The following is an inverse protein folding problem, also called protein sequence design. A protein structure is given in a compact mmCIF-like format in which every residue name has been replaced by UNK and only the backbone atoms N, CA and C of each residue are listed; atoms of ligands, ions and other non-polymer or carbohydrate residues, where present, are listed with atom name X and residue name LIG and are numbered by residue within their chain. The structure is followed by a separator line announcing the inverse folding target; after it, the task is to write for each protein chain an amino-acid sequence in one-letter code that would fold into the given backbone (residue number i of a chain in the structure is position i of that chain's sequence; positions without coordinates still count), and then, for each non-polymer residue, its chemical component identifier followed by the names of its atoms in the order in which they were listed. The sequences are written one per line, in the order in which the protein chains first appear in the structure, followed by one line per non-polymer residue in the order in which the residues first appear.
data_IF_258768531558
#
_entry.id   IF_258768531558
#
_cell.length_a   1.000
_cell.length_b   1.000
_cell.length_c   1.000
_cell.angle_alpha   90.00
_cell.angle_beta   90.00
_cell.angle_gamma   90.00
#
_symmetry.space_group_name_H-M   'P 1'
#
loop_
_entity.id
_entity.type
_entity.pdbx_description
1 polymer ?
#
# COMPACT_ATOMS: atom_id res chain seq x y z
N UNK A 1 -17.63 -34.31 -27.83
CA UNK A 1 -16.97 -34.14 -27.06
C UNK A 1 -17.11 -32.88 -26.73
N UNK A 2 -17.79 -31.86 -25.44
CA UNK A 2 -17.06 -30.72 -25.16
C UNK A 2 -16.44 -30.02 -24.88
N UNK A 3 -15.58 -29.00 -24.86
CA UNK A 3 -14.17 -28.30 -24.23
C UNK A 3 -15.30 -27.54 -22.94
N UNK A 4 -14.91 -27.90 -21.81
CA UNK A 4 -14.99 -26.37 -20.69
C UNK A 4 -14.54 -25.10 -20.85
N UNK A 5 -15.62 -24.11 -21.30
CA UNK A 5 -15.65 -22.94 -21.15
C UNK A 5 -15.52 -22.75 -19.51
N UNK A 6 -14.71 -21.52 -18.99
CA UNK A 6 -14.72 -21.05 -18.02
C UNK A 6 -16.11 -19.94 -17.72
N UNK A 7 -16.83 -19.99 -16.52
CA UNK A 7 -17.51 -18.64 -16.49
C UNK A 7 -17.47 -17.79 -16.60
N UNK A 8 -18.24 -16.86 -16.41
CA UNK A 8 -17.86 -14.96 -16.50
C UNK A 8 -17.42 -14.76 -15.17
N UNK A 9 -16.57 -15.21 -14.71
CA UNK A 9 -15.36 -15.01 -13.15
C UNK A 9 -14.36 -15.59 -13.95
N UNK A 10 -13.98 -16.57 -14.85
CA UNK A 10 -13.05 -16.80 -15.51
C UNK A 10 -12.43 -18.74 -14.61
N UNK A 11 -13.83 -19.16 -13.47
CA UNK A 11 -13.78 -20.32 -13.12
C UNK A 11 -14.36 -21.60 -14.02
N UNK A 12 -13.53 -22.50 -13.61
CA UNK A 12 -13.79 -24.19 -14.09
C UNK A 12 -15.25 -25.11 -13.01
N UNK A 13 -15.24 -23.97 -11.91
CA UNK A 13 -16.01 -24.75 -10.68
C UNK A 13 -17.90 -25.05 -10.97
N UNK A 14 -18.29 -25.86 -10.61
CA UNK A 14 -19.69 -25.47 -10.74
C UNK A 14 -20.75 -24.77 -10.76
N UNK A 15 -21.57 -24.32 -11.62
CA UNK A 15 -22.15 -22.62 -12.05
C UNK A 15 -23.48 -22.96 -10.68
N UNK A 16 -23.45 -21.41 -10.66
CA UNK A 16 -24.12 -20.86 -9.71
C UNK A 16 -25.97 -21.22 -11.09
N UNK A 17 -27.03 -21.01 -10.09
CA UNK A 17 -28.37 -20.59 -10.77
C UNK A 17 -28.10 -19.11 -11.08
N UNK A 18 -28.73 -18.85 -12.71
CA UNK A 18 -28.99 -18.19 -13.59
C UNK A 18 -30.22 -17.71 -13.59
N UNK A 19 -30.50 -16.52 -13.07
CA UNK A 19 -31.88 -16.20 -13.73
C UNK A 19 -32.06 -14.95 -14.25
N UNK A 20 -32.80 -14.90 -15.65
CA UNK A 20 -32.59 -13.31 -16.31
C UNK A 20 -32.01 -12.35 -16.86
N UNK A 21 -30.56 -13.27 -16.83
CA UNK A 21 -28.69 -12.68 -16.13
C UNK A 21 -28.59 -12.77 -18.02
N UNK A 22 -28.12 -11.67 -18.91
CA UNK A 22 -26.91 -12.03 -19.95
C UNK A 22 -26.02 -11.92 -19.16
N UNK A 23 -25.05 -13.53 -19.92
CA UNK A 23 -23.62 -13.60 -19.16
C UNK A 23 -23.03 -13.02 -21.03
N UNK A 24 -21.61 -12.78 -20.42
CA UNK A 24 -20.49 -12.83 -21.33
C UNK A 24 -19.46 -13.87 -20.94
N UNK A 25 -19.11 -14.64 -21.93
CA UNK A 25 -17.88 -15.51 -21.65
C UNK A 25 -17.15 -16.14 -22.71
N UNK A 26 -15.90 -15.74 -22.11
CA UNK A 26 -14.84 -15.95 -22.95
C UNK A 26 -14.39 -17.17 -23.43
N UNK A 27 -14.30 -17.58 -24.96
CA UNK A 27 -14.15 -18.82 -25.24
C UNK A 27 -12.95 -19.28 -25.30
N UNK A 28 -12.29 -20.67 -24.65
CA UNK A 28 -11.03 -20.88 -23.92
C UNK A 28 -9.61 -21.08 -25.12
N UNK A 29 -8.51 -20.87 -25.41
CA UNK A 29 -7.59 -21.01 -26.32
C UNK A 29 -7.65 -20.15 -28.01
N UNK A 30 -7.26 -20.60 -28.67
CA UNK A 30 -7.80 -19.94 -29.82
C UNK A 30 -9.09 -20.25 -30.28
N UNK A 31 -10.18 -20.78 -29.68
CA UNK A 31 -11.07 -20.56 -30.33
C UNK A 31 -12.21 -19.40 -30.63
N UNK A 32 -12.66 -19.58 -32.06
CA UNK A 32 -13.56 -18.51 -31.96
C UNK A 32 -15.30 -19.12 -32.35
N UNK A 33 -15.94 -18.08 -32.39
CA UNK A 33 -17.78 -18.42 -32.37
C UNK A 33 -17.79 -19.46 -34.19
N UNK A 34 -17.04 -19.27 -35.08
CA UNK A 34 -16.94 -20.27 -36.13
C UNK A 34 -16.19 -21.69 -35.92
N UNK A 35 -15.87 -22.09 -34.67
CA UNK A 35 -15.22 -23.22 -34.43
C UNK A 35 -15.88 -23.82 -33.55
N UNK A 36 -17.47 -23.68 -33.32
CA UNK A 36 -18.04 -24.40 -32.21
C UNK A 36 -19.61 -24.55 -33.11
N UNK A 37 -20.19 -25.57 -32.38
CA UNK A 37 -21.30 -25.67 -33.11
C UNK A 37 -22.56 -25.68 -32.46
N UNK A 38 -22.39 -25.66 -31.13
CA UNK A 38 -23.23 -25.59 -29.87
C UNK A 38 -22.77 -25.55 -28.12
N UNK A 39 -23.48 -24.02 -27.56
CA UNK A 39 -23.25 -24.04 -26.35
C UNK A 39 -23.94 -24.60 -25.47
N UNK A 40 -24.06 -25.29 -23.89
CA UNK A 40 -24.76 -26.13 -23.49
C UNK A 40 -24.10 -26.11 -21.88
N UNK A 41 -25.06 -25.48 -21.02
CA UNK A 41 -25.13 -25.71 -19.49
C UNK A 41 -25.16 -27.52 -19.41
N UNK A 42 -24.09 -28.36 -18.87
CA UNK A 42 -23.98 -29.80 -18.45
C UNK A 42 -23.34 -29.92 -17.65
N UNK A 43 -24.01 -30.71 -16.97
CA UNK A 43 -23.48 -31.65 -15.59
C UNK A 43 -22.68 -32.81 -16.08
N UNK A 44 -21.47 -32.83 -15.81
CA UNK A 44 -19.89 -33.74 -15.90
C UNK A 44 -20.07 -35.20 -15.34
N UNK A 45 -20.79 -34.88 -13.68
CA UNK A 45 -21.08 -36.19 -12.91
C UNK A 45 -22.23 -36.97 -13.46
N UNK A 46 -23.20 -35.85 -13.29
CA UNK A 46 -24.42 -36.89 -14.01
C UNK A 46 -24.89 -37.15 -15.44
N UNK A 47 -23.68 -36.62 -16.28
CA UNK A 47 -23.62 -36.94 -17.87
C UNK A 47 -24.87 -36.23 -18.11
N UNK A 48 -25.88 -34.98 -17.41
CA UNK A 48 -26.88 -34.54 -17.88
C UNK A 48 -26.66 -33.00 -18.60
N UNK A 49 -27.62 -32.85 -19.72
CA UNK A 49 -27.51 -31.73 -20.28
C UNK A 49 -28.55 -30.71 -19.82
N UNK A 50 -28.90 -30.00 -19.11
CA UNK A 50 -29.56 -28.92 -18.51
C UNK A 50 -30.32 -27.98 -19.14
N UNK A 51 -29.15 -27.91 -20.61
CA UNK A 51 -30.01 -27.00 -21.65
C UNK A 51 -29.03 -26.73 -22.91
N UNK A 52 -28.96 -26.48 -24.09
CA UNK A 52 -28.25 -26.09 -24.95
C UNK A 52 -29.06 -25.30 -26.22
N UNK A 53 -27.70 -24.43 -26.95
CA UNK A 53 -28.23 -24.20 -27.68
C UNK A 53 -27.20 -23.99 -29.08
N UNK A 54 -27.90 -24.29 -30.29
CA UNK A 54 -26.76 -24.30 -31.87
C UNK A 54 -26.62 -22.74 -32.31
N UNK A 55 -24.93 -23.18 -32.34
CA UNK A 55 -24.72 -21.94 -33.06
C UNK A 55 -24.81 -21.68 -34.69
N UNK A 56 -25.62 -20.73 -35.06
CA UNK A 56 -25.66 -21.20 -36.69
C UNK A 56 -24.05 -20.52 -37.40
N UNK A 57 -23.76 -21.96 -38.78
CA UNK A 57 -22.64 -21.50 -39.17
C UNK A 57 -22.57 -20.52 -40.28
N UNK A 58 -23.32 -19.57 -40.35
CA UNK A 58 -23.88 -18.38 -41.03
C UNK A 58 -23.85 -17.17 -40.33
N UNK A 59 -23.34 -16.78 -39.24
CA UNK A 59 -23.34 -15.42 -38.75
C UNK A 59 -22.26 -14.70 -39.27
N UNK A 60 -23.10 -13.73 -39.76
CA UNK A 60 -22.18 -12.15 -39.95
C UNK A 60 -21.97 -11.79 -38.75
N UNK A 61 -20.61 -11.84 -38.08
CA UNK A 61 -19.53 -11.57 -37.45
C UNK A 61 -18.86 -10.24 -37.34
N UNK A 62 -19.13 -8.48 -37.47
CA UNK A 62 -18.34 -8.13 -37.88
C UNK A 62 -16.66 -7.86 -37.15
N UNK A 63 -16.35 -7.45 -37.84
CA UNK A 63 -14.82 -7.52 -37.24
C UNK A 63 -14.52 -6.49 -36.13
N UNK A 64 -14.57 -7.15 -34.71
CA UNK A 64 -14.30 -5.81 -33.51
C UNK A 64 -12.89 -5.35 -33.39
N UNK A 65 -12.36 -4.73 -33.87
CA UNK A 65 -11.04 -3.88 -32.66
C UNK A 65 -11.22 -3.19 -32.02
N UNK A 66 -11.42 -3.89 -30.90
CA UNK A 66 -11.61 -3.13 -29.99
C UNK A 66 -13.25 -2.41 -29.19
N UNK A 67 -14.42 -3.02 -29.79
CA UNK A 67 -15.88 -2.75 -29.15
C UNK A 67 -16.66 -3.94 -29.10
N UNK A 68 -16.55 -3.78 -28.02
CA UNK A 68 -17.51 -4.60 -26.96
C UNK A 68 -18.75 -4.08 -25.99
N UNK A 69 -19.08 -2.66 -26.90
CA UNK A 69 -20.13 -1.84 -26.13
C UNK A 69 -21.12 -1.83 -27.32
N UNK A 70 -22.28 -2.73 -27.56
CA UNK A 70 -23.44 -2.61 -28.02
C UNK A 70 -24.19 -1.77 -27.13
N UNK A 71 -24.66 -0.75 -27.26
CA UNK A 71 -25.70 -0.40 -26.18
C UNK A 71 -27.25 -0.76 -26.84
N UNK A 72 -27.70 -1.57 -26.09
CA UNK A 72 -28.63 -1.84 -26.15
C UNK A 72 -30.40 -1.19 -25.02
N UNK A 73 -30.49 0.08 -25.49
CA UNK A 73 -31.63 0.15 -25.16
C UNK A 73 -32.66 -0.64 -25.20
N UNK A 74 -33.15 -1.15 -23.87
CA UNK A 74 -34.17 -1.29 -23.36
C UNK A 74 -34.27 -2.08 -21.47
N UNK A 75 -34.58 -1.28 -20.89
CA UNK A 75 -35.20 -1.67 -19.37
C UNK A 75 -33.69 -1.63 -18.60
N UNK A 76 -33.90 -0.06 -17.79
CA UNK A 76 -32.61 -0.08 -17.13
C UNK A 76 -32.80 -1.72 -15.86
N UNK A 77 -31.80 -2.47 -16.32
CA UNK A 77 -31.19 -3.37 -14.99
C UNK A 77 -31.50 -2.22 -13.49
N UNK A 78 -32.02 -2.36 -12.82
CA UNK A 78 -31.41 -1.63 -11.08
C UNK A 78 -29.66 -1.79 -11.57
N UNK A 79 -29.58 -0.39 -11.85
CA UNK A 79 -28.02 -0.23 -11.80
C UNK A 79 -27.80 -0.28 -9.91
N UNK A 80 -27.47 -1.27 -9.22
CA UNK A 80 -27.12 -1.70 -8.31
C UNK A 80 -25.60 -1.00 -7.78
N UNK A 81 -25.38 -0.07 -8.26
CA UNK A 81 -23.58 0.30 -8.22
C UNK A 81 -23.67 1.32 -7.01
N UNK A 82 -23.82 0.45 -6.14
CA UNK A 82 -23.34 1.47 -4.71
C UNK A 82 -22.10 1.97 -4.88
N UNK A 83 -21.81 3.16 -4.66
CA UNK A 83 -20.69 3.77 -4.90
C UNK A 83 -20.38 4.97 -3.65
N UNK A 84 -19.07 5.06 -3.36
CA UNK A 84 -18.47 5.49 -2.71
C UNK A 84 -17.36 6.28 -2.76
N UNK A 85 -16.99 7.84 -2.85
CA UNK A 85 -15.71 8.33 -2.93
C UNK A 85 -15.33 8.71 -1.35
N UNK A 86 -13.61 8.87 -2.01
CA UNK A 86 -12.92 8.54 -0.96
C UNK A 86 -11.89 9.90 -1.23
N UNK A 87 -10.90 10.23 -0.39
CA UNK A 87 -10.11 10.79 -0.93
C UNK A 87 -9.97 12.04 -1.45
N UNK A 88 -11.25 12.86 -1.18
CA UNK A 88 -11.73 13.96 -1.99
C UNK A 88 -11.96 13.47 -3.56
N UNK A 89 -12.17 12.49 -3.82
CA UNK A 89 -12.52 11.44 -5.29
C UNK A 89 -11.42 11.12 -5.78
N UNK A 90 -10.49 10.80 -5.27
CA UNK A 90 -8.95 10.08 -5.69
C UNK A 90 -9.41 8.44 -5.46
N UNK A 91 -10.11 7.67 -5.25
CA UNK A 91 -10.64 7.09 -4.82
C UNK A 91 -11.75 7.04 -4.78
N UNK A 92 -11.89 6.03 -5.43
CA UNK A 92 -13.85 5.53 -5.44
C UNK A 92 -14.10 4.03 -5.17
N UNK A 93 -14.75 3.81 -4.34
CA UNK A 93 -15.05 2.07 -4.45
C UNK A 93 -16.41 1.57 -4.60
N UNK A 94 -16.87 0.90 -6.13
CA UNK A 94 -18.02 0.39 -6.39
C UNK A 94 -18.28 -1.01 -5.29
N UNK A 95 -19.13 -1.13 -5.33
CA UNK A 95 -19.36 -2.56 -4.49
C UNK A 95 -20.74 -3.20 -4.76
N UNK A 96 -21.02 -4.71 -4.51
CA UNK A 96 -22.21 -5.28 -4.78
C UNK A 96 -22.09 -6.90 -4.23
N UNK A 97 -23.24 -7.44 -3.50
CA UNK A 97 -22.78 -9.12 -3.43
C UNK A 97 -23.05 -9.65 -4.14
N UNK A 98 -22.01 -10.70 -4.69
CA UNK A 98 -22.58 -12.10 -5.31
C UNK A 98 -22.26 -13.29 -4.81
N UNK A 99 -23.71 -13.93 -3.92
CA UNK A 99 -23.60 -15.30 -3.29
C UNK A 99 -23.14 -14.80 -1.56
N UNK A 100 -21.79 -15.56 -2.18
CA UNK A 100 -21.34 -15.46 -0.46
C UNK A 100 -19.96 -14.76 -0.47
N UNK A 101 -20.08 -13.69 -1.87
CA UNK A 101 -18.32 -12.60 -1.84
C UNK A 101 -18.90 -11.41 -1.81
N UNK A 102 -18.36 -10.34 -1.94
CA UNK A 102 -19.03 -9.12 -2.14
C UNK A 102 -17.75 -8.59 -3.25
N UNK A 103 -17.85 -8.06 -4.18
CA UNK A 103 -17.12 -7.42 -5.79
C UNK A 103 -17.06 -6.63 -5.47
N UNK A 104 -15.56 -5.85 -5.41
CA UNK A 104 -15.39 -4.56 -5.33
C UNK A 104 -15.00 -4.03 -6.77
N UNK A 105 -15.35 -2.95 -7.14
CA UNK A 105 -14.42 -2.10 -7.92
C UNK A 105 -13.86 -0.98 -7.35
N UNK A 106 -12.46 -1.26 -7.53
CA UNK A 106 -11.67 -0.26 -6.90
C UNK A 106 -10.79 0.87 -8.15
N UNK A 107 -11.54 2.17 -7.56
CA UNK A 107 -11.16 2.95 -9.02
C UNK A 107 -9.63 4.13 -8.21
N UNK A 108 -8.72 4.09 -8.50
CA UNK A 108 -7.68 5.09 -7.55
C UNK A 108 -7.01 5.66 -8.71
N UNK A 109 -6.71 7.15 -8.69
CA UNK A 109 -5.79 8.31 -9.29
C UNK A 109 -4.36 7.65 -8.61
N UNK A 110 -3.88 6.85 -9.21
CA UNK A 110 -2.29 6.33 -8.82
C UNK A 110 -1.35 6.45 -9.76
N UNK A 111 -0.09 6.45 -9.13
CA UNK A 111 0.91 6.15 -10.29
C UNK A 111 1.33 4.54 -10.22
N UNK A 112 2.38 4.49 -11.00
CA UNK A 112 2.67 3.11 -11.66
C UNK A 112 3.79 2.68 -10.08
N UNK A 113 4.27 3.68 -9.34
CA UNK A 113 4.91 3.18 -8.10
C UNK A 113 4.31 3.21 -6.83
N UNK A 114 2.94 3.53 -7.30
CA UNK A 114 1.62 3.21 -6.11
C UNK A 114 1.08 2.41 -5.61
N UNK A 115 0.46 2.33 -4.55
CA UNK A 115 -0.90 0.82 -4.36
C UNK A 115 -2.27 2.49 -3.78
N UNK A 116 -3.47 1.66 -3.63
CA UNK A 116 -4.61 2.03 -3.73
C UNK A 116 -5.06 1.10 -2.79
N UNK A 117 -5.94 1.24 -1.54
CA UNK A 117 -6.56 0.47 -0.50
C UNK A 117 -7.95 0.60 -0.10
N UNK A 118 -8.31 -0.37 0.28
CA UNK A 118 -9.57 -0.23 0.69
C UNK A 118 -10.41 -1.53 1.51
N UNK A 119 -10.86 -1.07 2.41
CA UNK A 119 -11.53 -2.08 3.76
C UNK A 119 -12.38 -1.54 4.70
N UNK A 120 -11.96 -2.58 5.63
CA UNK A 120 -12.95 -2.55 7.14
C UNK A 120 -12.22 -1.23 7.98
N UNK A 121 -12.19 -0.73 8.54
CA UNK A 121 -11.72 -0.44 9.70
C UNK A 121 -11.46 -0.98 10.49
N UNK A 122 -10.93 -0.87 11.74
CA UNK A 122 -10.22 -1.82 12.78
C UNK A 122 -11.12 -1.37 14.08
N UNK A 123 -11.49 -0.38 13.84
CA UNK A 123 -12.52 -0.10 14.93
C UNK A 123 -13.82 0.50 14.51
N UNK A 124 -14.83 0.16 14.95
CA UNK A 124 -16.33 0.58 14.35
C UNK A 124 -16.27 2.44 14.89
N UNK A 125 -17.08 2.95 13.80
CA UNK A 125 -17.28 4.58 14.12
C UNK A 125 -15.98 5.40 14.41
N UNK A 126 -14.97 4.89 14.11
CA UNK A 126 -13.82 5.91 13.60
C UNK A 126 -12.70 5.52 12.25
N UNK A 127 -12.13 5.98 11.55
CA UNK A 127 -11.05 5.59 10.63
C UNK A 127 -10.13 5.46 11.92
N UNK A 128 -9.61 4.01 11.93
CA UNK A 128 -8.46 3.35 12.65
C UNK A 128 -7.92 2.01 11.38
N UNK A 129 -6.43 2.69 11.40
CA UNK A 129 -5.55 1.49 10.27
C UNK A 129 -5.41 0.21 11.90
N UNK A 130 -4.94 0.14 13.00
CA UNK A 130 -4.72 -0.79 13.48
C UNK A 130 -5.84 -1.74 14.02
N UNK A 131 -5.76 -3.14 13.58
CA UNK A 131 -6.96 -3.91 13.63
C UNK A 131 -7.88 -4.00 12.14
N UNK A 132 -7.44 -3.28 11.20
CA UNK A 132 -7.91 -2.97 9.85
C UNK A 132 -7.54 -4.09 8.89
N UNK A 133 -8.47 -4.15 8.02
CA UNK A 133 -8.15 -5.49 7.48
C UNK A 133 -8.83 -4.94 5.70
N UNK A 134 -7.77 -4.63 5.25
CA UNK A 134 -8.20 -4.14 3.94
C UNK A 134 -7.00 -5.00 2.84
N UNK A 135 -8.05 -4.71 1.61
CA UNK A 135 -7.47 -4.76 0.16
C UNK A 135 -6.66 -3.90 -0.53
N UNK A 136 -5.32 -3.94 -0.29
CA UNK A 136 -4.54 -3.37 -1.52
C UNK A 136 -4.28 -3.75 -2.91
N UNK A 137 -4.57 -2.83 -3.73
CA UNK A 137 -4.76 -3.33 -5.41
C UNK A 137 -3.51 -2.16 -5.84
N UNK A 138 -3.06 -2.31 -7.10
CA UNK A 138 -1.66 -2.07 -8.10
C UNK A 138 -1.72 -2.32 -9.61
N UNK A 139 -1.34 -1.84 -10.34
CA UNK A 139 -0.71 -2.49 -11.50
C UNK A 139 1.04 -2.66 -11.50
N UNK A 140 1.30 -3.57 -10.97
CA UNK A 140 3.06 -4.63 -11.56
C UNK A 140 3.35 -4.31 -12.42
N UNK A 141 3.78 -3.14 -13.33
CA UNK A 141 4.54 -3.11 -14.34
C UNK A 141 5.64 -4.00 -14.80
N UNK A 142 6.29 -4.32 -13.72
CA UNK A 142 7.17 -5.48 -14.31
C UNK A 142 6.06 -7.02 -14.92
N UNK A 143 5.20 -7.56 -13.90
CA UNK A 143 4.83 -8.15 -14.38
C UNK A 143 3.46 -8.14 -15.73
N UNK A 144 3.07 -6.57 -15.96
CA UNK A 144 1.95 -6.15 -16.61
C UNK A 144 0.81 -6.64 -16.35
N UNK A 145 0.34 -6.76 -15.09
CA UNK A 145 -0.58 -7.34 -14.34
C UNK A 145 -1.46 -6.53 -13.23
N UNK A 146 -2.76 -6.38 -12.97
CA UNK A 146 -3.26 -6.29 -11.79
C UNK A 146 -3.31 -6.59 -10.38
N UNK A 147 -2.77 -6.08 -9.74
CA UNK A 147 -2.85 -6.98 -8.41
C UNK A 147 -3.60 -6.57 -7.32
N UNK A 148 -3.88 -7.77 -6.44
CA UNK A 148 -4.75 -7.44 -5.28
C UNK A 148 -4.62 -7.90 -4.24
N UNK A 149 -4.18 -8.20 -3.13
CA UNK A 149 -4.30 -8.72 -2.14
C UNK A 149 -4.40 -7.78 -0.60
N UNK A 150 -5.07 -9.17 0.10
CA UNK A 150 -5.75 -8.86 1.65
C UNK A 150 -4.21 -8.76 2.50
N UNK A 151 -4.58 -7.83 3.31
CA UNK A 151 -3.71 -7.08 4.55
C UNK A 151 -4.39 -6.68 5.67
N UNK A 152 -3.63 -7.65 6.68
CA UNK A 152 -3.94 -7.17 8.24
C UNK A 152 -2.73 -5.89 8.75
N UNK A 153 -3.12 -5.07 9.05
CA UNK A 153 -2.96 -4.21 10.06
C UNK A 153 -2.57 -4.16 11.41
N UNK A 154 -1.64 -5.03 12.04
CA UNK A 154 -1.19 -4.79 13.48
C UNK A 154 -0.38 -3.75 14.25
N UNK A 155 -0.05 -3.27 13.25
CA UNK A 155 0.94 -1.82 13.89
C UNK A 155 0.68 -0.65 12.51
N UNK A 156 1.06 0.20 12.77
CA UNK A 156 1.32 1.15 12.32
C UNK A 156 2.86 1.58 11.40
N UNK A 157 3.27 0.44 11.49
CA UNK A 157 4.61 -0.07 10.65
C UNK A 157 4.63 -0.88 9.39
N UNK A 158 5.84 -0.91 8.90
CA UNK A 158 5.69 -2.21 7.69
C UNK A 158 5.58 -3.14 8.04
N UNK A 159 5.11 -4.36 7.23
CA UNK A 159 5.46 -6.06 7.31
C UNK A 159 6.58 -6.15 7.78
N UNK A 160 7.38 -6.30 9.04
CA UNK A 160 8.58 -7.46 9.47
C UNK A 160 8.34 -8.93 9.31
N UNK A 161 7.23 -9.33 8.68
CA UNK A 161 6.67 -10.36 8.53
C UNK A 161 5.63 -11.48 10.11
N UNK A 162 5.93 -10.22 10.80
CA UNK A 162 5.01 -10.93 11.76
C UNK A 162 4.32 -10.01 12.40
N UNK A 163 4.59 -8.22 12.43
CA UNK A 163 3.47 -7.56 12.77
C UNK A 163 3.82 -6.34 11.58
N UNK A 164 2.86 -5.50 11.83
CA UNK A 164 2.62 -3.82 11.35
C UNK A 164 1.87 -4.15 9.98
N UNK A 165 1.43 -3.97 8.88
CA UNK A 165 0.85 -3.82 7.64
C UNK A 165 1.60 -4.56 6.90
N UNK A 166 0.67 -5.94 7.19
CA UNK A 166 1.55 -7.10 6.20
C UNK A 166 0.09 -7.65 5.50
N UNK A 167 0.99 -8.43 4.03
CA UNK A 167 -0.35 -9.17 3.25
C UNK A 167 -0.25 -10.45 3.90
N UNK A 168 -1.48 -10.65 4.24
CA UNK A 168 -1.87 -12.08 4.85
C UNK A 168 -1.18 -13.04 5.10
N UNK A 169 -0.67 -13.52 3.57
CA UNK A 169 0.35 -14.51 3.71
C UNK A 169 1.31 -14.69 3.99
N UNK A 170 1.98 -13.05 4.34
CA UNK A 170 3.63 -13.12 5.26
C UNK A 170 3.13 -13.81 6.70
N UNK A 171 2.53 -12.94 7.27
CA UNK A 171 1.68 -13.49 8.80
C UNK A 171 1.00 -15.16 9.13
N UNK A 172 0.99 -15.93 8.22
CA UNK A 172 0.70 -17.51 7.98
C UNK A 172 -1.03 -17.40 7.81
N UNK A 173 -1.18 -16.54 7.18
CA UNK A 173 -2.83 -16.55 6.87
C UNK A 173 -2.94 -16.60 5.06
N UNK A 174 -3.75 -16.36 4.11
CA UNK A 174 -4.12 -16.72 2.78
C UNK A 174 -4.14 -15.27 2.27
N UNK A 175 -4.48 -15.52 0.60
CA UNK A 175 -4.94 -14.17 0.27
C UNK A 175 -6.54 -14.78 0.05
N UNK A 176 -7.20 -13.97 -0.17
CA UNK A 176 -8.77 -14.75 -0.12
C UNK A 176 -9.33 -13.67 -1.09
N UNK A 177 -8.63 -12.68 -1.61
CA UNK A 177 -8.89 -11.48 -2.89
C UNK A 177 -8.83 -12.31 -3.83
N UNK A 178 -9.72 -12.31 -4.76
CA UNK A 178 -9.41 -12.72 -6.57
C UNK A 178 -9.68 -11.69 -7.15
N UNK A 179 -8.69 -11.03 -8.01
CA UNK A 179 -8.60 -10.20 -9.15
C UNK A 179 -9.63 -10.76 -10.26
N UNK A 180 -10.12 -10.21 -10.95
CA UNK A 180 -11.00 -10.39 -12.24
C UNK A 180 -11.22 -9.58 -13.00
N UNK A 181 -10.59 -8.15 -12.91
CA UNK A 181 -9.73 -7.36 -14.11
C UNK A 181 -9.86 -6.47 -13.59
N UNK A 182 -8.94 -5.58 -14.67
CA UNK A 182 -8.17 -4.44 -14.53
C UNK A 182 -8.00 -3.47 -15.65
N UNK A 183 -7.99 -2.30 -15.22
CA UNK A 183 -7.85 -1.62 -16.41
C UNK A 183 -6.64 0.06 -16.18
N UNK A 184 -5.94 0.60 -17.16
CA UNK A 184 -5.48 1.55 -16.20
C UNK A 184 -5.77 2.59 -17.74
N UNK A 185 -6.15 3.99 -17.70
CA UNK A 185 -6.61 4.92 -18.49
C UNK A 185 -6.68 6.38 -17.74
N UNK A 186 -5.83 7.26 -18.77
CA UNK A 186 -5.69 8.92 -17.97
C UNK A 186 -5.35 8.84 -16.80
N UNK A 187 -4.15 7.90 -16.10
CA UNK A 187 -3.86 8.03 -15.10
C UNK A 187 -4.78 7.78 -13.71
N UNK A 188 -5.67 6.64 -14.34
CA UNK A 188 -6.55 6.19 -13.45
C UNK A 188 -6.79 4.60 -13.65
N UNK A 189 -6.07 4.07 -12.21
CA UNK A 189 -6.23 2.39 -12.32
C UNK A 189 -7.66 2.47 -11.80
N UNK A 190 -8.04 0.82 -12.30
CA UNK A 190 -9.40 0.37 -11.34
C UNK A 190 -8.78 -1.38 -11.93
N UNK A 191 -9.46 -1.75 -10.44
CA UNK A 191 -9.19 -3.17 -10.12
C UNK A 191 -10.82 -3.74 -9.54
N UNK A 192 -11.20 -4.41 -10.21
CA UNK A 192 -12.10 -5.76 -10.08
C UNK A 192 -11.51 -6.84 -9.79
N UNK A 193 -12.11 -6.90 -7.66
CA UNK A 193 -11.65 -8.22 -7.31
C UNK A 193 -13.14 -8.83 -6.39
N UNK A 194 -13.02 -9.81 -6.30
CA UNK A 194 -13.93 -10.71 -5.45
C UNK A 194 -13.15 -10.65 -4.49
N UNK A 195 -14.10 -10.68 -2.86
CA UNK A 195 -13.65 -11.45 -1.60
C UNK A 195 -15.07 -11.88 -0.87
N UNK A 196 -14.62 -13.10 -0.11
CA UNK A 196 -15.23 -13.57 0.86
C UNK A 196 -16.50 -12.79 1.75
N UNK A 197 -17.48 -13.02 1.79
CA UNK A 197 -17.89 -12.24 3.07
C UNK A 197 -17.56 -12.61 4.68
N UNK A 198 -17.53 -13.52 4.72
CA UNK A 198 -16.62 -14.67 6.20
C UNK A 198 -15.45 -15.50 5.32
N UNK A 199 -14.38 -15.54 5.92
CA UNK A 199 -13.12 -16.47 5.54
C UNK A 199 -12.72 -17.60 6.82
N UNK A 200 -12.20 -18.28 6.70
CA UNK A 200 -11.91 -19.43 7.86
C UNK A 200 -10.74 -18.92 8.78
N UNK A 201 -10.45 -17.92 8.52
CA UNK A 201 -9.17 -16.85 9.27
C UNK A 201 -9.33 -15.77 10.07
N UNK A 202 -10.16 -16.27 11.56
CA UNK A 202 -11.17 -15.04 12.46
C UNK A 202 -10.22 -14.25 12.93
N UNK A 203 -8.42 -14.97 12.65
CA UNK A 203 -7.86 -13.53 13.22
C UNK A 203 -7.19 -12.62 12.54
N UNK A 204 -6.92 -12.65 11.42
CA UNK A 204 -6.40 -12.13 10.38
C UNK A 204 -7.54 -11.38 9.64
N UNK A 205 -8.86 -11.93 9.01
CA UNK A 205 -10.00 -11.42 8.32
C UNK A 205 -10.91 -11.45 9.53
N UNK A 206 -11.58 -10.32 9.11
CA UNK A 206 -13.24 -9.81 9.75
C UNK A 206 -14.24 -10.27 8.68
N UNK A 207 -15.10 -10.91 9.42
CA UNK A 207 -16.20 -10.45 8.04
C UNK A 207 -16.99 -9.34 8.01
N UNK A 208 -17.77 -9.48 6.85
CA UNK A 208 -17.78 -8.39 6.26
C UNK A 208 -19.54 -8.41 6.53
N UNK A 209 -20.13 -7.41 7.60
CA UNK A 209 -21.50 -7.62 7.87
C UNK A 209 -22.54 -7.12 6.83
N UNK A 210 -23.94 -7.92 6.66
CA UNK A 210 -24.40 -7.81 5.75
C UNK A 210 -25.86 -6.74 6.31
N UNK A 211 -26.35 -7.35 7.42
CA UNK A 211 -27.09 -6.84 8.20
C UNK A 211 -27.07 -5.20 8.61
N UNK A 212 -25.81 -4.88 8.34
CA UNK A 212 -26.05 -3.33 9.38
C UNK A 212 -24.22 -2.69 8.65
N UNK A 213 -24.35 -0.85 8.82
CA UNK A 213 -23.52 -0.29 8.46
C UNK A 213 -21.62 -0.33 8.84
N UNK A 214 -21.22 -0.54 8.27
CA UNK A 214 -19.83 -0.85 8.66
C UNK A 214 -18.17 0.34 8.54
N UNK A 215 -17.65 0.61 9.21
CA UNK A 215 -16.71 1.69 9.26
C UNK A 215 -15.67 1.15 8.18
N UNK A 216 -15.24 1.95 7.23
CA UNK A 216 -14.36 1.70 6.20
C UNK A 216 -12.86 2.39 6.07
N UNK A 217 -11.59 1.89 5.62
CA UNK A 217 -10.98 3.09 5.39
C UNK A 217 -10.31 3.11 4.09
N UNK A 218 -10.27 3.91 3.34
CA UNK A 218 -9.01 4.06 1.96
C UNK A 218 -7.55 4.65 2.21
N UNK A 219 -7.01 4.15 1.37
CA UNK A 219 -5.73 4.86 1.48
C UNK A 219 -5.03 4.71 -0.09
N UNK A 220 -3.84 6.19 -0.55
CA UNK A 220 -2.97 5.62 -1.58
C UNK A 220 -1.60 5.82 -1.12
N UNK A 221 -1.08 5.49 -1.75
CA UNK A 221 0.78 5.58 -0.93
C UNK A 221 1.72 4.78 -1.99
N UNK A 222 2.70 5.10 -2.04
CA UNK A 222 3.67 4.55 -2.45
C UNK A 222 4.12 3.19 -2.13
N UNK A 223 4.83 2.02 -3.26
CA UNK A 223 4.81 0.60 -3.04
C UNK A 223 6.57 0.75 -2.55
N UNK A 224 7.23 -0.34 -1.79
CA UNK A 224 8.29 -0.83 -1.72
C UNK A 224 8.48 -1.21 -3.03
N UNK A 225 10.03 -1.86 -2.90
CA UNK A 225 11.04 -2.25 -3.98
C UNK A 225 10.35 -3.56 -3.86
N UNK A 226 10.03 -4.54 -2.80
CA UNK A 226 8.69 -5.59 -2.74
C UNK A 226 7.70 -5.44 -3.33
N UNK A 227 7.16 -4.96 -3.84
CA UNK A 227 5.52 -4.00 -4.20
C UNK A 227 4.91 -4.23 -2.98
N UNK A 228 5.16 -3.99 -2.11
CA UNK A 228 4.28 -3.89 -1.22
C UNK A 228 3.74 -2.72 -0.23
N UNK A 229 2.79 -2.46 0.58
CA UNK A 229 2.05 -1.06 1.06
C UNK A 229 3.47 -0.64 1.71
N UNK A 230 3.71 0.61 1.19
CA UNK A 230 4.64 1.70 2.39
C UNK A 230 3.55 2.55 2.48
N UNK A 231 4.50 3.20 3.92
CA UNK A 231 3.41 4.65 4.30
C UNK A 231 2.88 5.14 2.98
N UNK A 232 1.54 6.09 3.52
CA UNK A 232 1.08 6.96 2.57
C UNK A 232 1.52 7.78 3.14
N UNK A 233 1.93 9.52 2.18
CA UNK A 233 2.42 10.59 2.66
C UNK A 233 1.23 11.28 3.97
N UNK A 234 2.18 11.79 5.14
CA UNK A 234 1.02 11.94 6.47
C UNK A 234 0.32 13.72 6.00
N UNK A 235 0.05 14.29 5.03
CA UNK A 235 -0.73 15.35 4.40
C UNK A 235 -2.02 15.27 4.97
N UNK A 236 -2.88 14.51 5.48
CA UNK A 236 -3.98 14.04 5.88
C UNK A 236 -4.86 14.11 4.18
N UNK A 237 -4.41 13.92 3.18
CA UNK A 237 -5.34 13.47 1.74
C UNK A 237 -5.14 12.26 1.42
N UNK A 238 -4.02 11.29 1.50
CA UNK A 238 -3.85 9.96 1.18
C UNK A 238 -4.34 8.78 1.76
N UNK A 239 -5.17 9.33 3.10
CA UNK A 239 -5.43 8.35 3.98
C UNK A 239 -6.91 9.12 4.42
N UNK A 240 -7.79 8.42 4.63
CA UNK A 240 -9.62 8.52 5.08
C UNK A 240 -8.94 9.10 6.67
N UNK A 241 -9.48 10.07 6.79
CA UNK A 241 -9.09 10.64 8.44
C UNK A 241 -10.88 10.73 9.21
N UNK A 242 -11.70 10.86 8.22
CA UNK A 242 -13.39 10.77 8.75
C UNK A 242 -13.62 9.37 8.73
N UNK A 243 -14.42 9.23 9.62
CA UNK A 243 -15.13 7.98 9.89
C UNK A 243 -16.01 7.66 8.49
N UNK A 244 -16.14 6.75 7.79
CA UNK A 244 -17.04 6.66 6.36
C UNK A 244 -17.48 5.07 6.72
N UNK A 245 -18.90 5.41 6.54
CA UNK A 245 -19.58 4.08 7.26
C UNK A 245 -20.16 3.37 5.99
N UNK A 246 -20.49 2.12 5.22
CA UNK A 246 -21.12 1.49 4.56
C UNK A 246 -21.77 0.39 4.23
N UNK A 247 -23.00 0.38 4.29
CA UNK A 247 -23.41 -0.98 4.39
C UNK A 247 -23.43 -1.84 2.94
N UNK A 248 -23.16 -2.78 3.08
CA UNK A 248 -22.24 -3.55 2.22
C UNK A 248 -23.72 -3.95 1.36
N UNK A 249 -24.38 -4.47 1.85
CA UNK A 249 -26.25 -5.03 1.38
C UNK A 249 -27.11 -3.70 0.72
N UNK A 250 -26.50 -2.42 1.07
CA UNK A 250 -27.37 -1.57 0.05
C UNK A 250 -27.67 -1.69 -1.59
N UNK A 251 -28.33 -0.97 -1.82
CA UNK A 251 -28.89 -1.32 -3.34
C UNK A 251 -28.63 -0.09 -4.04
N UNK A 252 -28.46 0.93 -3.70
CA UNK A 252 -28.41 2.39 -4.20
C UNK A 252 -27.52 3.49 -3.32
N UNK A 253 -26.91 2.83 -2.80
CA UNK A 253 -25.68 4.46 -2.53
C UNK A 253 -24.78 4.79 -3.83
N UNK A 254 -25.40 6.16 -3.97
CA UNK A 254 -24.80 6.83 -5.28
C UNK A 254 -23.82 8.22 -5.10
N UNK A 255 -23.11 7.96 -4.12
CA UNK A 255 -22.81 9.10 -3.58
C UNK A 255 -21.41 9.11 -4.30
N UNK A 256 -20.86 8.76 -5.23
CA UNK A 256 -20.22 9.14 -6.27
C UNK A 256 -20.80 9.84 -7.45
N UNK A 257 -20.74 11.32 -6.88
CA UNK A 257 -20.93 12.13 -7.94
C UNK A 257 -19.91 12.92 -9.18
N UNK A 258 -18.78 12.85 -8.75
CA UNK A 258 -17.60 13.46 -9.94
C UNK A 258 -17.10 12.06 -10.78
N UNK A 259 -17.01 12.03 -12.07
CA UNK A 259 -15.94 11.42 -12.66
C UNK A 259 -14.78 11.52 -11.82
N UNK A 260 -14.09 10.41 -12.00
CA UNK A 260 -12.68 10.27 -11.15
C UNK A 260 -11.60 10.66 -12.31
N UNK A 261 -12.13 10.25 -13.13
CA UNK A 261 -11.06 10.72 -14.47
C UNK A 261 -11.08 12.17 -15.36
N UNK A 262 -11.71 12.89 -14.48
CA UNK A 262 -12.03 14.51 -14.59
C UNK A 262 -11.05 15.34 -13.83
N UNK A 263 -10.49 14.82 -12.83
CA UNK A 263 -10.22 15.19 -11.79
C UNK A 263 -8.56 15.79 -12.04
N UNK A 264 -8.26 17.20 -12.13
CA UNK A 264 -7.27 18.05 -12.36
C UNK A 264 -6.25 17.86 -10.95
N UNK A 265 -4.97 16.84 -11.50
CA UNK A 265 -4.28 17.10 -10.32
C UNK A 265 -3.62 18.15 -9.87
N UNK A 266 -3.72 18.96 -8.67
CA UNK A 266 -3.35 19.74 -8.31
C UNK A 266 -1.60 20.00 -8.65
N UNK A 267 -1.28 20.74 -9.59
CA UNK A 267 -0.25 21.17 -9.43
C UNK A 267 1.25 20.38 -9.21
N UNK A 268 2.55 20.57 -10.30
CA UNK A 268 3.78 20.24 -10.73
C UNK A 268 4.56 21.10 -9.37
N UNK A 269 4.43 20.99 -8.15
CA UNK A 269 4.80 21.40 -7.17
C UNK A 269 6.34 21.03 -6.86
N UNK A 270 7.41 22.14 -7.59
CA UNK A 270 8.76 21.31 -7.38
C UNK A 270 9.44 21.21 -5.80
N UNK A 271 10.36 20.25 -5.47
CA UNK A 271 11.13 19.75 -4.54
C UNK A 271 11.62 20.81 -3.94
N UNK A 272 11.41 21.27 -2.86
CA UNK A 272 12.38 22.51 -2.34
C UNK A 272 13.44 22.02 -2.69
N UNK A 273 14.83 23.02 -2.71
CA UNK A 273 16.24 22.85 -2.59
C UNK A 273 17.00 22.53 -1.51
N UNK A 274 17.49 21.11 -1.52
CA UNK A 274 18.33 20.48 -0.16
C UNK A 274 18.58 21.68 0.42
N UNK A 275 18.48 21.84 1.97
CA UNK A 275 19.12 23.04 2.91
C UNK A 275 20.47 22.22 3.11
N UNK A 276 21.21 22.85 3.89
CA UNK A 276 22.85 23.03 4.10
C UNK A 276 23.41 23.24 5.69
N UNK A 277 24.01 22.25 6.23
CA UNK A 277 24.56 22.42 8.03
C UNK A 277 26.35 22.69 7.14
N UNK A 278 26.92 23.73 7.60
CA UNK A 278 28.33 23.73 7.01
C UNK A 278 28.60 24.73 8.32
N UNK A 279 29.77 23.84 8.87
CA UNK A 279 30.37 24.34 9.98
C UNK A 279 29.74 23.97 11.26
N UNK A 280 28.72 23.78 11.45
CA UNK A 280 28.28 23.37 12.72
C UNK A 280 28.37 22.27 13.36
N UNK A 281 29.04 22.14 15.18
CA UNK A 281 29.80 21.06 15.52
C UNK A 281 28.53 20.56 16.56
N UNK A 282 27.58 21.19 16.84
CA UNK A 282 26.62 20.77 17.48
C UNK A 282 24.74 20.62 16.84
N UNK A 283 24.68 19.39 16.01
CA UNK A 283 23.82 19.40 15.42
C UNK A 283 22.25 18.63 16.55
N UNK A 284 21.17 19.09 15.75
CA UNK A 284 19.92 19.04 16.83
C UNK A 284 19.03 17.83 15.97
N UNK A 285 19.11 16.59 16.35
CA UNK A 285 18.29 16.01 15.47
C UNK A 285 16.66 15.62 15.67
N UNK A 286 15.95 15.82 15.28
CA UNK A 286 14.61 15.38 15.21
C UNK A 286 13.53 15.06 14.37
N UNK A 287 12.65 14.03 14.86
CA UNK A 287 11.65 13.38 13.84
C UNK A 287 10.44 14.34 13.82
N UNK A 288 10.03 14.49 12.55
CA UNK A 288 9.45 15.15 11.82
C UNK A 288 8.80 14.96 10.74
N UNK A 289 7.43 15.41 10.65
CA UNK A 289 6.99 15.49 8.61
C UNK A 289 7.47 15.57 7.96
N UNK A 290 7.18 14.52 6.92
CA UNK A 290 7.92 14.58 5.52
C UNK A 290 7.88 15.63 4.56
N UNK A 291 7.27 16.27 4.80
CA UNK A 291 6.75 17.99 3.57
C UNK A 291 6.42 17.98 2.19
N UNK A 292 5.54 16.90 2.52
CA UNK A 292 4.37 16.23 1.50
C UNK A 292 5.07 16.33 0.46
N UNK A 293 4.46 16.61 -0.88
CA UNK A 293 4.87 17.14 -2.19
C UNK A 293 6.03 17.94 -2.43
N UNK A 294 6.15 18.28 -1.55
CA UNK A 294 7.42 19.11 -1.89
C UNK A 294 8.82 19.00 -0.88
N UNK A 295 8.83 17.98 -0.13
CA UNK A 295 9.81 17.32 0.93
C UNK A 295 10.57 16.36 0.79
N UNK A 296 10.32 15.31 1.76
CA UNK A 296 11.48 14.14 1.60
C UNK A 296 11.33 13.18 0.22
N UNK A 297 10.48 12.53 -0.18
CA UNK A 297 10.34 11.96 -1.52
C UNK A 297 11.15 12.52 -2.69
N UNK A 298 9.81 13.58 -3.19
CA UNK A 298 10.16 14.34 -4.33
C UNK A 298 11.96 14.58 -4.32
N UNK A 299 12.72 15.02 -3.03
CA UNK A 299 13.70 15.15 -2.86
C UNK A 299 15.09 14.24 -2.93
N UNK A 300 14.47 13.33 -2.32
CA UNK A 300 15.78 11.96 -2.26
C UNK A 300 15.07 11.09 -3.28
N UNK A 301 13.90 10.90 -4.17
CA UNK A 301 13.12 9.85 -4.86
C UNK A 301 13.43 9.21 -3.73
N UNK A 302 13.13 8.27 -2.67
CA UNK A 302 13.05 7.35 -1.88
C UNK A 302 11.68 7.94 -0.97
N UNK A 303 11.34 6.37 -1.12
CA UNK A 303 9.55 6.44 -0.79
C UNK A 303 9.79 6.74 0.81
N UNK A 304 9.16 7.77 1.44
CA UNK A 304 9.09 8.25 2.66
C UNK A 304 8.09 7.68 3.80
N UNK A 305 8.37 6.74 4.95
CA UNK A 305 7.32 6.97 6.46
C UNK A 305 6.42 7.23 6.93
N UNK A 306 6.64 8.87 6.57
CA UNK A 306 5.37 9.65 6.65
C UNK A 306 6.23 10.50 8.30
N UNK A 307 7.68 10.13 8.35
CA UNK A 307 8.58 10.82 9.18
C UNK A 307 9.74 11.29 8.82
N UNK A 308 10.13 12.18 9.06
CA UNK A 308 11.51 12.71 8.56
C UNK A 308 12.71 13.25 9.64
N UNK A 309 13.93 12.90 9.16
CA UNK A 309 14.84 13.97 10.37
C UNK A 309 14.94 15.13 10.00
N UNK A 310 14.91 16.25 11.31
CA UNK A 310 15.01 17.12 10.98
C UNK A 310 16.90 17.38 11.58
N UNK A 311 17.32 18.27 11.35
CA UNK A 311 18.90 18.51 12.17
C UNK A 311 18.64 20.17 11.74
N UNK A 312 19.08 20.85 13.27
CA UNK A 312 18.81 21.87 13.04
C UNK A 312 17.67 23.19 12.98
N UNK A 313 16.25 22.12 13.21
CA UNK A 313 15.36 22.76 12.30
C UNK A 313 14.70 22.41 10.88
N UNK A 314 16.23 21.99 10.33
CA UNK A 314 15.96 22.07 8.72
C UNK A 314 15.14 20.54 8.13
N UNK A 315 14.69 20.15 7.89
CA UNK A 315 13.94 19.14 6.79
C UNK A 315 15.25 18.30 5.69
N UNK A 316 15.59 17.23 6.30
CA UNK A 316 16.87 16.50 5.70
C UNK A 316 18.10 17.52 4.95
N UNK A 317 18.72 18.17 5.75
CA UNK A 317 19.25 18.90 5.24
C UNK A 317 20.96 18.02 4.55
N UNK A 318 22.03 18.62 3.50
CA UNK A 318 22.73 18.10 3.45
C UNK A 318 24.02 18.46 4.93
N UNK A 319 24.47 17.70 5.90
CA UNK A 319 25.31 18.03 6.54
C UNK A 319 27.26 17.76 6.33
N UNK A 320 27.52 18.74 5.92
CA UNK A 320 29.19 18.42 5.47
C UNK A 320 30.28 18.65 6.91
N UNK A 321 30.91 17.38 6.83
CA UNK A 321 31.57 17.18 8.37
C UNK A 321 33.10 17.43 8.10
N UNK A 322 33.90 17.37 8.71
CA UNK A 322 35.38 17.86 8.47
C UNK A 322 36.06 16.96 9.06
N UNK A 323 37.45 16.01 8.88
CA UNK A 323 38.10 15.08 9.22
C UNK A 323 38.84 15.62 10.75
N UNK A 324 38.83 14.92 11.87
CA UNK A 324 39.55 15.49 12.89
C UNK A 324 38.86 16.20 13.58
N UNK A 325 37.60 16.79 13.42
CA UNK A 325 36.74 17.60 14.16
C UNK A 325 35.92 16.89 14.76
N UNK A 326 35.62 16.89 16.08
CA UNK A 326 34.41 16.82 16.87
C UNK A 326 33.27 17.24 16.98
N UNK A 327 31.65 15.89 16.33
CA UNK A 327 30.51 16.93 16.43
C UNK A 327 29.55 15.82 17.63
N UNK A 328 29.02 16.69 18.13
CA UNK A 328 28.22 16.18 19.10
C UNK A 328 26.45 16.53 18.61
N UNK A 329 26.00 14.97 18.37
CA UNK A 329 24.42 14.51 17.94
C UNK A 329 23.48 14.90 19.03
N UNK A 330 22.74 15.57 19.43
CA UNK A 330 21.56 15.61 20.17
C UNK A 330 20.24 15.04 19.71
N UNK A 331 19.79 13.48 20.12
CA UNK A 331 19.36 13.02 19.34
C UNK A 331 17.55 12.84 19.95
N UNK A 332 16.94 13.36 19.67
CA UNK A 332 15.37 13.03 19.82
C UNK A 332 14.27 11.76 18.84
N UNK A 333 14.98 11.18 18.72
CA UNK A 333 14.20 10.04 18.00
C UNK A 333 13.37 8.73 18.74
N UNK A 334 13.80 8.89 20.16
CA UNK A 334 13.02 7.46 21.42
C UNK A 334 13.68 6.54 21.57
N UNK A 335 13.51 5.62 22.70
CA UNK A 335 13.93 5.12 23.23
C UNK A 335 13.48 3.55 23.78
N UNK A 336 11.80 3.31 22.89
CA UNK A 336 11.85 1.98 23.36
C UNK A 336 11.90 1.15 22.55
N UNK A 337 12.72 0.34 21.98
CA UNK A 337 12.91 -1.10 20.80
C UNK A 337 11.72 -1.73 20.43
N UNK A 338 10.75 -1.91 22.25
CA UNK A 338 9.63 -2.87 22.13
C UNK A 338 8.74 -1.99 21.40
N UNK A 339 8.39 -0.81 20.84
CA UNK A 339 7.51 0.04 20.29
C UNK A 339 7.90 1.04 19.12
N UNK A 340 8.30 0.03 17.88
CA UNK A 340 8.76 0.25 16.51
C UNK A 340 8.47 1.81 16.47
N UNK A 341 7.42 2.08 16.23
CA UNK A 341 6.23 3.38 15.96
C UNK A 341 7.09 4.16 16.77
N UNK A 342 8.28 4.07 18.01
CA UNK A 342 8.42 5.88 18.71
C UNK A 342 10.07 5.04 18.90
N UNK A 343 10.61 4.32 18.37
CA UNK A 343 12.14 3.85 18.14
C UNK A 343 12.72 4.11 16.89
N UNK A 344 13.38 5.22 17.07
CA UNK A 344 13.91 6.20 15.66
C UNK A 344 15.17 6.12 16.17
N UNK A 345 16.34 4.93 16.24
CA UNK A 345 18.06 5.60 16.48
C UNK A 345 18.56 6.09 15.28
N UNK A 346 19.14 7.34 14.98
CA UNK A 346 20.09 7.53 14.30
C UNK A 346 21.71 6.76 14.50
N UNK A 347 21.76 6.38 13.15
CA UNK A 347 23.69 6.11 13.27
C UNK A 347 23.81 6.55 11.68
N UNK A 348 25.14 6.61 11.00
CA UNK A 348 25.77 7.11 10.00
C UNK A 348 26.14 6.36 9.23
N UNK A 349 26.17 5.76 7.73
CA UNK A 349 26.85 4.54 7.11
C UNK A 349 26.86 4.95 5.91
N UNK A 350 26.66 4.57 4.80
CA UNK A 350 28.03 4.86 3.71
C UNK A 350 26.75 3.97 2.64
N UNK A 351 25.35 3.16 3.27
CA UNK A 351 24.34 2.66 2.52
C UNK A 351 23.34 4.30 2.26
N UNK A 352 22.58 4.17 0.46
CA UNK A 352 22.00 5.25 0.26
C UNK A 352 20.08 4.61 1.12
N UNK A 353 20.12 3.71 1.34
CA UNK A 353 18.77 3.76 1.64
C UNK A 353 18.74 3.37 3.45
N UNK A 354 19.90 3.34 4.36
CA UNK A 354 19.42 2.92 5.38
C UNK A 354 19.42 1.82 6.22
N UNK A 355 18.38 1.51 7.02
CA UNK A 355 17.89 0.30 7.47
C UNK A 355 18.68 -1.06 7.88
N UNK A 356 19.53 -0.61 8.54
CA UNK A 356 20.86 -1.55 9.45
C UNK A 356 20.09 -2.39 9.98
N UNK A 357 19.40 -2.51 10.85
CA UNK A 357 18.49 -3.16 11.94
C UNK A 357 17.60 -4.38 11.62
N UNK A 358 17.49 -4.11 10.19
CA UNK A 358 16.56 -4.94 9.39
C UNK A 358 17.04 -5.63 8.08
N UNK A 359 18.69 -5.49 8.13
CA UNK A 359 19.08 -6.43 7.14
C UNK A 359 19.99 -7.59 7.26
N UNK A 360 19.41 -8.50 6.67
CA UNK A 360 20.08 -10.06 6.75
C UNK A 360 21.59 -9.53 7.12
N UNK A 361 22.34 -10.61 7.91
CA UNK A 361 23.54 -10.95 7.89
C UNK A 361 24.63 -10.28 6.94
N UNK A 362 24.50 -11.04 5.72
CA UNK A 362 24.71 -10.64 4.78
C UNK A 362 24.66 -9.56 4.36
N UNK A 363 23.91 -8.92 4.45
CA UNK A 363 23.48 -7.33 3.75
C UNK A 363 23.69 -6.56 4.90
N UNK A 364 23.93 -6.85 6.06
CA UNK A 364 25.08 -5.83 7.09
C UNK A 364 26.55 -5.84 6.86
N UNK A 365 27.36 -6.94 6.27
CA UNK A 365 28.23 -6.83 5.91
C UNK A 365 28.83 -5.96 4.51
N UNK A 366 27.87 -5.71 3.80
CA UNK A 366 27.40 -4.76 2.39
C UNK A 366 28.10 -2.95 3.37
N UNK A 367 27.56 -3.23 4.54
CA UNK A 367 27.69 -1.93 4.55
C UNK A 367 28.75 -1.37 5.93
N UNK A 368 29.28 -0.32 5.78
CA UNK A 368 30.12 0.43 6.49
C UNK A 368 29.27 1.37 7.50
N UNK A 369 29.12 0.87 8.56
CA UNK A 369 28.74 2.40 9.67
C UNK A 369 30.04 2.79 10.13
N UNK A 370 29.89 3.72 10.56
CA UNK A 370 30.93 4.84 10.59
C UNK A 370 30.42 5.43 12.42
N UNK A 371 29.11 5.82 12.70
CA UNK A 371 29.19 6.48 13.75
C UNK A 371 27.63 5.53 14.42
N UNK A 372 26.99 5.61 15.37
CA UNK A 372 25.71 5.79 15.91
C UNK A 372 25.43 4.43 16.20
N UNK A 373 26.42 3.15 16.01
CA UNK A 373 26.08 1.74 16.59
C UNK A 373 27.43 1.46 18.17
N UNK A 374 27.14 0.37 18.80
CA UNK A 374 27.66 -0.19 19.42
C UNK A 374 27.80 -1.63 19.18
N UNK A 375 28.76 -2.24 19.38
CA UNK A 375 28.91 -4.16 19.06
C UNK A 375 28.74 -4.53 20.04
N UNK A 376 27.88 -5.30 20.55
CA UNK A 376 28.10 -6.19 21.94
C UNK A 376 28.61 -7.20 21.68
N UNK A 377 29.01 -7.94 23.17
CA UNK A 377 30.01 -9.15 23.17
C UNK A 377 29.49 -10.32 22.20
N UNK A 378 28.68 -10.39 21.61
CA UNK A 378 28.44 -11.26 20.43
C UNK A 378 28.59 -11.08 19.38
N UNK A 379 29.23 -9.64 18.60
CA UNK A 379 29.28 -9.53 17.78
C UNK A 379 27.95 -8.87 16.94
N UNK A 380 27.32 -8.39 17.92
CA UNK A 380 25.74 -7.64 16.69
C UNK A 380 25.93 -6.22 17.29
N UNK A 381 25.51 -5.41 15.69
CA UNK A 381 25.81 -4.07 16.08
C UNK A 381 24.49 -3.56 16.52
N UNK A 382 24.75 -2.66 17.96
CA UNK A 382 23.26 -1.96 18.58
C UNK A 382 23.50 -0.48 18.19
N UNK A 383 22.41 -0.28 17.38
CA UNK A 383 22.14 1.39 17.89
C UNK A 383 22.36 2.17 19.00
N UNK A 384 23.15 3.28 18.81
CA UNK A 384 23.21 3.78 20.44
C UNK A 384 22.41 5.03 20.52
N UNK A 385 22.03 4.97 19.46
CA UNK A 385 21.24 6.90 19.48
C UNK A 385 19.91 7.16 20.21
N UNK A 386 19.41 5.47 20.74
CA UNK A 386 18.15 5.03 21.52
C UNK A 386 18.41 5.82 23.35
N UNK A 387 19.49 5.87 23.69
CA UNK A 387 19.29 5.26 25.34
C UNK A 387 19.50 6.97 25.69
N UNK A 388 18.70 7.70 25.23
CA UNK A 388 18.17 9.47 25.76
C UNK A 388 16.57 9.65 25.82
N UNK A 389 16.67 9.70 27.43
CA UNK A 389 15.78 9.72 28.10
C UNK A 389 14.62 11.21 27.89
N UNK A 390 13.24 10.73 28.09
CA UNK A 390 12.34 11.85 27.90
C UNK A 390 10.91 11.72 27.70
N UNK A 391 10.16 11.00 28.12
CA UNK A 391 8.67 10.75 28.00
C UNK A 391 7.89 12.43 27.56
N UNK A 392 7.31 13.04 26.84
CA UNK A 392 6.26 13.46 27.10
C UNK A 392 5.37 13.35 27.15
N UNK A 393 4.79 14.14 28.82
CA UNK A 393 3.99 13.99 29.36
C UNK A 393 4.10 14.38 31.09
N UNK A 394 4.72 15.25 31.13
CA UNK A 394 4.79 16.16 32.63
C UNK A 394 5.79 17.30 32.50
N UNK A 395 5.47 18.48 32.26
CA UNK A 395 6.37 19.42 32.56
C UNK A 395 5.76 19.84 34.48
N UNK A 396 6.81 19.28 35.23
CA UNK A 396 6.82 19.64 36.65
C UNK A 396 8.51 19.12 36.79
N UNK A 397 9.57 19.60 36.45
CA UNK A 397 11.20 19.31 37.29
C UNK A 397 11.32 18.17 37.03
N UNK A 398 12.20 17.90 36.39
CA UNK A 398 13.82 17.06 36.13
C UNK A 398 14.56 17.76 34.83
N UNK A 399 15.50 18.75 34.59
CA UNK A 399 16.22 18.73 33.49
C UNK A 399 17.46 17.06 33.99
N UNK A 400 18.15 16.68 33.54
CA UNK A 400 18.73 15.50 33.54
C UNK A 400 19.16 15.37 31.73
N UNK A 401 20.46 16.51 31.81
CA UNK A 401 20.77 16.45 30.29
C UNK A 401 21.69 15.27 30.23
N UNK A 402 21.19 13.78 29.31
CA UNK A 402 21.90 13.05 29.16
C UNK A 402 22.79 13.10 27.28
N UNK A 403 23.67 13.82 27.05
CA UNK A 403 24.63 14.16 26.13
C UNK A 403 25.49 12.90 26.20
N UNK A 404 25.26 11.99 24.61
CA UNK A 404 26.03 10.87 24.33
C UNK A 404 26.89 12.03 23.16
N UNK A 405 28.37 11.72 23.46
CA UNK A 405 29.51 12.12 22.74
C UNK A 405 29.79 11.15 21.72
N UNK A 406 30.03 11.10 20.39
CA UNK A 406 30.91 10.34 19.41
C UNK A 406 32.10 11.04 19.34
N UNK A 407 32.96 9.97 19.81
CA UNK A 407 34.34 10.40 19.74
C UNK A 407 34.75 9.40 17.80
N UNK A 408 35.39 9.83 17.33
CA UNK A 408 36.25 9.56 16.32
C UNK A 408 35.21 8.68 15.06
N UNK A 409 35.18 9.37 14.38
CA UNK A 409 34.58 9.29 13.04
C UNK A 409 35.94 9.31 12.02
N UNK A 410 36.61 7.44 11.19
CA UNK A 410 37.22 7.36 10.30
C UNK A 410 36.42 7.98 9.01
N UNK A 411 36.44 8.98 8.65
CA UNK A 411 36.34 9.06 7.16
C UNK A 411 37.30 9.04 5.78
N UNK A 412 37.17 8.88 4.80
CA UNK A 412 38.16 9.15 3.77
C UNK A 412 38.57 10.04 3.16
N UNK A 413 37.54 11.61 3.09
CA UNK A 413 38.58 12.88 2.14
C UNK A 413 38.36 13.88 3.68
N UNK A 414 38.93 14.99 3.20
CA UNK A 414 38.79 16.20 4.30
C UNK A 414 37.87 16.62 4.24
N UNK A 415 36.67 16.32 3.56
CA UNK A 415 35.56 16.82 3.59
C UNK A 415 34.57 15.86 3.63
N UNK A 416 33.24 15.33 3.92
CA UNK A 416 32.39 14.55 3.77
C UNK A 416 30.90 14.65 3.92
N UNK A 417 29.86 14.19 3.06
CA UNK A 417 28.38 14.63 3.17
C UNK A 417 27.66 13.78 3.63
N UNK A 418 26.92 14.38 4.30
CA UNK A 418 26.23 13.54 4.94
C UNK A 418 24.54 13.84 4.81
N UNK A 419 23.96 12.94 4.30
CA UNK A 419 22.31 13.26 4.01
C UNK A 419 21.30 12.11 4.68
N UNK A 420 20.74 12.62 5.67
CA UNK A 420 19.36 11.76 6.55
C UNK A 420 18.47 11.14 5.23
N UNK A 421 18.39 9.98 5.46
CA UNK A 421 17.96 8.43 5.08
C UNK A 421 17.10 7.46 5.96
N UNK A 422 15.86 7.00 5.34
CA UNK A 422 15.35 6.51 5.92
C UNK A 422 14.77 4.65 5.02
N UNK A 423 14.74 3.99 5.70
CA UNK A 423 14.46 2.53 5.44
C UNK A 423 13.51 1.85 6.72
N UNK A 424 12.05 1.84 6.54
CA UNK A 424 10.96 1.48 7.60
C UNK A 424 11.26 2.43 9.14
N UNK A 425 11.64 2.23 10.37
CA UNK A 425 11.61 2.62 11.60
C UNK A 425 12.95 2.94 11.54
N UNK A 426 14.06 2.40 10.78
CA UNK A 426 15.68 2.65 10.65
C UNK A 426 15.87 4.13 10.05
N UNK A 427 16.06 5.00 10.74
CA UNK A 427 16.68 6.53 10.27
C UNK A 427 18.57 6.33 9.50
N UNK A 428 18.83 6.60 9.00
CA UNK A 428 20.38 6.77 8.75
C UNK A 428 20.75 8.06 8.30
N UNK A 429 22.31 8.82 8.36
CA UNK A 429 23.06 9.48 7.61
C UNK A 429 23.50 8.57 6.83
N UNK A 430 23.33 9.05 5.32
CA UNK A 430 24.50 8.03 4.62
C UNK A 430 25.35 9.24 4.29
N UNK A 431 26.83 8.81 4.37
CA UNK A 431 27.73 9.24 4.09
C UNK A 431 27.71 8.71 2.53
N UNK A 432 28.53 10.11 1.95
CA UNK A 432 28.69 10.23 0.51
C UNK A 432 30.47 10.93 0.64
N UNK A 433 31.32 10.11 0.28
CA UNK A 433 32.58 10.34 -0.20
C UNK A 433 32.95 11.19 -1.34
#
# INVERSE_FOLDING_TARGET
MGIKVPNEMGSLEPLRGYQGEDIEIQLPGNLTVYDIDWLAVWCVEYRHNFGHVYIPTDLDVPPALGQTKIPTTTTAKPQHNNCREMLGGRLQVKWEIQGDNVIVDLYGRIREDQYMAFGLSGVQGKSQMIGGDVVVAFYDTKKRIFWAEDYYMSHLSQCDGKHGVCPDKRIGGRNDVMVISGDRKNGVTSVRYSRPLQTNEPINDRPIPVDREISVIGAIGPLNSEKEANAHLHNGMDATIEDIQINFSSKNDHSCVASIYEFKEESDLKPWPPMKIVGDTEIRARIGPTGGKRGYTPITKNPSWGIAWYLNDMLIPELTVERGKTYTFIIEGGDEPAQPARYHPLYICNSPEGGYGQLTAAEQNKQTVYAGVETDPEGYKIPTGGKTMGILWQWVKLIKEYRKKFSGMKLSSESTKLFPMQKSFDLAMAAQE
#
